data_IF_957223468375
#
_entry.id   IF_957223468375
#
_cell.length_a   1.000
_cell.length_b   1.000
_cell.length_c   1.000
_cell.angle_alpha   90.00
_cell.angle_beta   90.00
_cell.angle_gamma   90.00
#
_symmetry.space_group_name_H-M   'P 1'
#
loop_
_entity.id
_entity.type
_entity.pdbx_description
1 polymer ?
#
# COMPACT_ATOMS: atom_id res chain seq x y z
N UNK A 1 -9.85 33.51 15.96
CA UNK A 1 -8.55 33.24 15.19
C UNK A 1 -7.45 32.72 16.30
N UNK A 2 -7.45 32.79 17.51
CA UNK A 2 -6.53 32.52 18.13
C UNK A 2 -5.78 30.86 18.41
N UNK A 3 -6.87 30.35 18.27
CA UNK A 3 -7.23 29.17 18.61
C UNK A 3 -6.90 27.82 17.56
N UNK A 4 -7.81 28.13 16.18
CA UNK A 4 -7.36 28.06 14.97
C UNK A 4 -6.01 27.89 14.65
N UNK A 5 -4.59 28.34 14.84
CA UNK A 5 -3.60 29.14 14.00
C UNK A 5 -2.50 27.86 15.23
N UNK A 6 -3.21 27.14 15.83
CA UNK A 6 -2.37 26.42 17.14
C UNK A 6 -2.48 24.80 16.78
N UNK A 7 -3.41 24.58 16.44
CA UNK A 7 -3.80 23.31 15.97
C UNK A 7 -3.54 22.93 15.26
N UNK A 8 -3.51 23.61 13.37
CA UNK A 8 -3.38 23.65 12.16
C UNK A 8 -2.26 23.26 12.39
N UNK A 9 -0.66 23.55 13.18
CA UNK A 9 0.52 23.38 13.28
C UNK A 9 0.88 22.45 13.63
N UNK A 10 0.25 21.93 14.45
CA UNK A 10 0.51 20.49 15.13
C UNK A 10 -0.11 19.11 13.96
N UNK A 11 -1.06 19.82 13.38
CA UNK A 11 -1.73 18.08 12.29
C UNK A 11 -0.53 18.13 11.02
N UNK A 12 -0.31 19.42 10.66
CA UNK A 12 0.74 19.32 9.80
C UNK A 12 2.23 18.61 10.38
N UNK A 13 2.54 18.99 11.28
CA UNK A 13 3.71 18.59 12.11
C UNK A 13 3.92 17.50 12.48
N UNK A 14 3.09 16.98 12.63
CA UNK A 14 2.06 15.12 13.22
C UNK A 14 2.18 14.66 12.16
N UNK A 15 2.00 14.59 10.93
CA UNK A 15 1.83 14.40 9.41
C UNK A 15 3.26 14.14 9.08
N UNK A 16 4.23 15.11 9.37
CA UNK A 16 5.35 15.05 8.71
C UNK A 16 6.14 13.88 9.48
N UNK A 17 6.22 14.27 10.83
CA UNK A 17 7.16 13.51 11.56
C UNK A 17 7.14 12.12 12.10
N UNK A 18 5.74 11.69 11.44
CA UNK A 18 5.53 10.18 11.54
C UNK A 18 5.84 9.21 10.02
N UNK A 19 6.38 10.16 9.07
CA UNK A 19 6.83 9.82 7.61
C UNK A 19 7.95 9.68 7.72
N UNK A 20 9.15 10.27 8.25
CA UNK A 20 10.34 10.19 7.87
C UNK A 20 11.02 9.82 8.97
N UNK A 21 12.01 9.07 8.29
CA UNK A 21 12.80 8.06 9.16
C UNK A 21 12.91 7.11 9.41
N UNK A 22 13.47 5.51 9.46
CA UNK A 22 14.39 5.40 8.40
C UNK A 22 13.83 3.85 7.10
N UNK A 23 14.82 3.61 6.05
CA UNK A 23 14.78 2.22 5.29
C UNK A 23 13.92 2.39 4.35
N UNK A 24 14.26 2.93 2.89
CA UNK A 24 15.34 2.48 2.19
C UNK A 24 14.74 0.94 1.38
N UNK A 25 13.77 0.82 -0.05
CA UNK A 25 13.98 -0.18 -0.75
C UNK A 25 14.35 -1.55 -0.42
N UNK A 26 13.41 -2.32 -0.08
CA UNK A 26 13.40 -3.73 -0.58
C UNK A 26 12.02 -3.89 -0.43
N UNK A 27 11.35 -4.13 -1.81
CA UNK A 27 10.19 -4.64 -2.34
C UNK A 27 10.17 -6.39 -2.88
N UNK A 28 9.91 -6.90 -1.34
CA UNK A 28 10.14 -8.30 -1.36
C UNK A 28 9.37 -8.97 -0.25
N UNK A 29 8.75 -10.02 0.00
CA UNK A 29 7.96 -10.21 0.96
C UNK A 29 9.23 -10.49 2.61
N UNK A 30 8.50 -9.53 3.60
CA UNK A 30 9.62 -9.67 4.65
C UNK A 30 8.62 -10.61 5.55
N UNK A 31 9.09 -11.77 6.25
CA UNK A 31 8.67 -13.14 6.59
C UNK A 31 9.53 -13.19 8.19
N UNK A 32 9.21 -12.46 8.85
CA UNK A 32 9.54 -12.44 10.33
C UNK A 32 9.94 -13.86 10.76
N UNK A 33 10.53 -15.05 11.13
CA UNK A 33 10.31 -15.54 12.05
C UNK A 33 10.79 -16.08 13.20
N UNK A 34 9.61 -16.62 14.17
CA UNK A 34 10.38 -16.50 15.48
C UNK A 34 10.16 -18.53 15.94
N UNK A 35 10.45 -18.91 17.05
CA UNK A 35 10.11 -20.10 17.56
C UNK A 35 10.08 -19.31 19.23
N UNK A 36 8.97 -20.09 19.64
CA UNK A 36 8.44 -19.42 21.23
C UNK A 36 8.68 -18.18 21.37
N UNK A 37 7.88 -17.36 20.43
CA UNK A 37 8.11 -15.86 20.36
C UNK A 37 9.25 -15.29 20.54
N UNK A 38 10.53 -16.13 20.35
CA UNK A 38 11.71 -15.71 20.16
C UNK A 38 11.99 -15.36 18.51
N UNK A 39 13.05 -14.28 17.85
CA UNK A 39 13.32 -14.40 16.99
C UNK A 39 14.26 -15.47 16.54
N UNK A 40 14.09 -16.32 15.43
CA UNK A 40 15.26 -17.89 15.04
C UNK A 40 16.70 -16.93 14.90
N UNK A 41 17.36 -17.12 15.32
CA UNK A 41 18.82 -16.10 14.54
C UNK A 41 19.58 -17.78 13.97
N UNK A 42 19.32 -18.72 13.50
CA UNK A 42 19.74 -19.55 13.06
C UNK A 42 20.10 -19.53 11.77
N UNK A 43 21.49 -19.10 11.22
CA UNK A 43 22.09 -18.52 9.73
C UNK A 43 21.71 -19.61 8.55
N UNK A 44 21.40 -20.82 9.15
CA UNK A 44 21.02 -22.14 8.62
C UNK A 44 19.73 -22.40 7.89
N UNK A 45 18.75 -21.92 8.99
CA UNK A 45 17.17 -22.17 8.76
C UNK A 45 16.46 -21.98 7.00
N UNK A 46 16.21 -22.63 6.43
CA UNK A 46 16.04 -22.77 4.88
C UNK A 46 14.36 -22.52 4.94
N UNK A 47 14.07 -21.66 3.63
CA UNK A 47 12.60 -20.92 3.75
C UNK A 47 12.29 -21.77 1.99
N UNK A 48 10.65 -21.91 2.10
CA UNK A 48 10.45 -22.31 0.64
C UNK A 48 8.66 -21.73 0.76
N UNK A 49 8.57 -21.10 -0.19
CA UNK A 49 7.29 -20.31 -0.37
C UNK A 49 6.36 -21.63 -1.36
N UNK A 50 5.66 -21.84 -0.64
CA UNK A 50 4.52 -22.98 -1.59
C UNK A 50 3.17 -22.23 -1.92
N UNK A 51 2.66 -22.58 -2.95
CA UNK A 51 1.69 -22.15 -3.87
C UNK A 51 0.57 -23.23 -4.73
N UNK A 52 -0.43 -23.65 -4.94
CA UNK A 52 -1.57 -24.16 -5.22
C UNK A 52 -1.36 -23.72 -6.86
N UNK A 53 -0.87 -22.66 -7.00
CA UNK A 53 -0.94 -22.61 -8.61
C UNK A 53 0.04 -22.83 -9.63
N UNK A 54 -0.53 -23.62 -10.69
CA UNK A 54 0.57 -24.44 -11.33
C UNK A 54 2.11 -23.10 -12.18
N UNK A 55 3.22 -23.49 -11.02
CA UNK A 55 4.32 -23.64 -11.99
C UNK A 55 4.90 -23.24 -13.62
N UNK A 56 4.47 -21.85 -14.00
CA UNK A 56 4.65 -21.78 -15.10
C UNK A 56 5.94 -22.56 -16.70
N UNK A 57 6.90 -23.30 -15.65
CA UNK A 57 7.79 -23.79 -16.24
C UNK A 57 7.87 -25.07 -15.47
N UNK A 58 7.62 -26.22 -16.23
CA UNK A 58 7.61 -27.70 -15.94
C UNK A 58 9.38 -28.75 -15.69
N UNK A 59 10.29 -27.18 -15.21
CA UNK A 59 11.61 -27.86 -14.80
C UNK A 59 12.22 -26.62 -13.53
N UNK A 60 11.94 -27.49 -12.80
CA UNK A 60 12.86 -26.97 -11.65
C UNK A 60 14.78 -26.61 -11.95
N UNK A 61 14.97 -25.53 -12.65
CA UNK A 61 16.10 -24.77 -12.85
C UNK A 61 16.35 -24.28 -11.29
N UNK A 62 16.78 -25.70 -9.80
CA UNK A 62 16.93 -24.73 -8.68
C UNK A 62 18.26 -24.26 -8.70
N UNK A 63 18.26 -22.83 -8.46
CA UNK A 63 18.76 -21.73 -7.80
C UNK A 63 18.51 -21.36 -6.38
N UNK A 64 17.28 -22.03 -6.28
CA UNK A 64 16.96 -22.02 -4.68
C UNK A 64 17.54 -23.07 -3.82
N UNK A 65 18.07 -23.20 -2.83
CA UNK A 65 18.12 -24.42 -1.56
C UNK A 65 17.25 -25.60 -1.80
N UNK A 66 17.41 -26.90 -2.59
CA UNK A 66 16.48 -27.80 -2.36
C UNK A 66 16.40 -28.20 -0.88
N UNK A 67 15.41 -28.15 -0.33
CA UNK A 67 15.20 -28.34 1.20
C UNK A 67 14.70 -30.10 1.08
N UNK A 68 15.94 -31.10 1.40
CA UNK A 68 16.16 -32.12 0.97
C UNK A 68 15.34 -32.74 2.56
N UNK A 69 14.01 -34.06 1.32
CA UNK A 69 13.03 -34.48 2.11
C UNK A 69 11.88 -33.55 1.84
N UNK A 70 11.53 -31.94 1.51
CA UNK A 70 10.25 -31.03 1.57
C UNK A 70 9.69 -31.90 -0.07
N UNK A 71 10.14 -32.54 -0.83
CA UNK A 71 9.70 -33.47 -1.56
C UNK A 71 8.86 -34.93 -1.70
N UNK A 72 9.60 -35.36 -0.23
CA UNK A 72 8.67 -36.62 0.60
C UNK A 72 7.78 -35.99 1.03
N UNK A 73 7.59 -35.46 1.71
CA UNK A 73 6.57 -34.69 2.63
C UNK A 73 5.27 -33.99 2.02
N UNK A 74 5.39 -33.14 0.68
CA UNK A 74 4.26 -32.66 -0.46
C UNK A 74 3.97 -33.59 -1.53
N UNK A 75 3.13 -33.84 -1.76
CA UNK A 75 2.27 -34.74 -2.80
C UNK A 75 3.31 -34.25 -4.38
N UNK A 76 2.95 -34.92 -5.07
CA UNK A 76 4.03 -34.58 -6.42
C UNK A 76 3.06 -33.18 -7.20
N UNK A 77 3.64 -32.25 -7.53
CA UNK A 77 3.28 -31.18 -8.28
C UNK A 77 2.36 -30.82 -9.30
N UNK A 78 1.39 -32.19 -9.55
CA UNK A 78 0.86 -32.08 -11.19
C UNK A 78 -0.27 -32.09 -11.46
N UNK A 79 -1.13 -32.02 -10.37
CA UNK A 79 -2.86 -31.85 -9.42
C UNK A 79 -2.78 -30.38 -9.27
N UNK A 80 -3.94 -29.63 -9.82
CA UNK A 80 -4.55 -28.73 -9.15
C UNK A 80 -4.96 -29.09 -7.92
N UNK A 81 -4.99 -28.04 -6.72
CA UNK A 81 -4.98 -27.83 -5.49
C UNK A 81 -3.86 -28.59 -4.89
N UNK A 82 -2.74 -29.64 -5.38
CA UNK A 82 -1.82 -29.77 -4.54
C UNK A 82 -0.54 -28.61 -4.21
N UNK A 83 -0.08 -28.73 -3.08
CA UNK A 83 0.94 -27.25 -2.68
C UNK A 83 1.98 -27.72 -3.18
N UNK A 84 3.02 -27.02 -4.06
CA UNK A 84 4.18 -27.16 -5.03
C UNK A 84 4.56 -25.92 -4.69
N UNK A 85 6.33 -25.89 -5.17
CA UNK A 85 7.24 -25.03 -5.18
C UNK A 85 6.82 -23.72 -5.74
N UNK A 86 6.37 -22.72 -5.05
CA UNK A 86 6.97 -21.22 -5.89
C UNK A 86 7.71 -21.64 -6.60
N UNK A 87 7.57 -21.20 -8.17
CA UNK A 87 8.64 -21.04 -8.78
C UNK A 87 9.47 -19.77 -8.56
N UNK A 88 10.83 -20.20 -9.40
CA UNK A 88 12.17 -19.53 -9.54
C UNK A 88 12.32 -18.14 -8.83
N UNK A 89 11.18 -17.13 -8.88
CA UNK A 89 10.89 -15.78 -8.69
C UNK A 89 10.97 -16.08 -6.94
N UNK A 90 10.54 -17.01 -6.76
CA UNK A 90 9.86 -16.74 -5.07
C UNK A 90 10.78 -17.11 -3.73
N UNK A 91 12.02 -17.74 -3.84
CA UNK A 91 12.91 -18.51 -2.59
C UNK A 91 13.21 -17.00 -2.14
N UNK A 92 13.43 -17.35 -0.74
CA UNK A 92 14.21 -16.17 0.26
C UNK A 92 15.58 -16.43 0.60
N UNK A 93 16.28 -15.73 1.16
CA UNK A 93 17.56 -15.97 2.02
C UNK A 93 17.21 -15.54 3.55
N UNK A 94 17.56 -16.56 4.33
CA UNK A 94 17.12 -16.24 5.86
C UNK A 94 18.41 -15.35 6.28
N UNK A 95 17.68 -14.20 6.95
CA UNK A 95 18.76 -13.40 7.77
C UNK A 95 18.26 -12.65 8.63
N UNK A 96 19.01 -12.39 10.03
CA UNK A 96 18.49 -12.11 11.34
C UNK A 96 16.82 -12.55 11.78
N UNK A 97 16.44 -13.50 11.46
CA UNK A 97 15.43 -13.99 11.90
C UNK A 97 14.16 -13.69 10.59
N UNK A 98 14.60 -13.66 9.74
CA UNK A 98 13.89 -12.83 8.58
C UNK A 98 13.70 -13.21 6.97
N UNK A 99 12.99 -14.04 6.14
CA UNK A 99 13.39 -14.48 4.57
C UNK A 99 12.86 -13.60 4.40
N UNK A 100 13.38 -13.08 2.57
CA UNK A 100 13.24 -12.20 1.96
C UNK A 100 12.88 -12.94 0.81
N UNK A 101 11.43 -12.69 0.44
CA UNK A 101 11.09 -13.54 -0.84
C UNK A 101 11.02 -12.13 -2.33
N UNK A 102 11.72 -12.58 -3.20
CA UNK A 102 11.90 -11.83 -4.30
C UNK A 102 10.54 -11.62 -5.48
N UNK A 103 10.53 -11.13 -6.07
CA UNK A 103 9.39 -10.94 -7.35
C UNK A 103 7.91 -10.63 -6.92
N UNK A 104 7.39 -10.22 -6.20
CA UNK A 104 5.84 -9.64 -5.83
C UNK A 104 5.20 -8.41 -6.94
N UNK A 105 6.24 -8.18 -7.46
CA UNK A 105 5.50 -7.40 -8.90
C UNK A 105 5.13 -8.05 -9.98
N UNK A 106 3.20 -8.30 -9.76
CA UNK A 106 2.30 -8.35 -10.55
C UNK A 106 2.12 -10.51 -10.71
N UNK A 107 2.87 -10.79 -9.70
CA UNK A 107 2.15 -12.42 -10.12
C UNK A 107 1.86 -13.28 -8.74
N UNK A 108 1.72 -12.56 -7.65
CA UNK A 108 1.63 -13.74 -5.80
C UNK A 108 0.56 -14.22 -6.38
N UNK A 109 0.89 -15.96 -5.84
CA UNK A 109 -0.74 -16.53 -5.78
C UNK A 109 -1.67 -15.83 -4.62
N UNK A 110 -2.77 -16.08 -4.92
CA UNK A 110 -4.14 -15.72 -3.74
C UNK A 110 -4.12 -16.44 -2.54
N UNK A 111 -3.33 -17.43 -2.24
CA UNK A 111 -3.00 -17.96 -1.26
C UNK A 111 -1.51 -18.76 -1.12
N UNK A 112 -0.77 -18.91 -0.09
CA UNK A 112 0.16 -19.51 0.29
C UNK A 112 0.96 -19.83 1.22
N UNK A 113 1.55 -20.86 1.52
CA UNK A 113 2.43 -21.51 2.54
C UNK A 113 3.69 -21.32 2.67
N UNK A 114 4.65 -21.43 3.80
CA UNK A 114 5.92 -21.48 4.07
C UNK A 114 6.44 -22.73 4.27
N UNK A 115 6.89 -23.63 3.86
CA UNK A 115 7.81 -24.44 4.43
C UNK A 115 8.98 -23.83 5.51
N UNK A 116 9.47 -24.51 6.66
CA UNK A 116 10.69 -23.50 7.09
C UNK A 116 11.37 -25.45 7.70
N UNK A 117 12.31 -25.63 6.78
CA UNK A 117 13.70 -26.25 7.61
C UNK A 117 14.75 -25.94 8.84
N UNK A 118 14.93 -26.66 10.22
CA UNK A 118 15.43 -26.13 11.06
C UNK A 118 17.00 -27.57 11.20
N UNK A 119 17.86 -27.07 10.79
CA UNK A 119 18.64 -28.24 10.44
C UNK A 119 19.08 -29.04 12.28
N UNK A 120 19.34 -28.01 13.07
CA UNK A 120 19.17 -28.01 14.51
C UNK A 120 18.75 -29.39 14.86
N UNK A 121 17.20 -29.38 14.58
CA UNK A 121 16.22 -30.25 15.11
C UNK A 121 15.78 -31.38 14.31
N UNK A 122 16.87 -31.35 12.81
CA UNK A 122 16.14 -32.02 11.62
C UNK A 122 14.59 -32.50 11.19
N UNK A 123 14.22 -30.82 11.50
CA UNK A 123 12.33 -31.14 11.02
C UNK A 123 11.66 -30.13 10.14
N UNK A 124 11.08 -30.44 9.57
CA UNK A 124 10.05 -29.58 8.09
C UNK A 124 8.86 -29.16 9.31
N UNK A 125 8.45 -27.47 9.12
CA UNK A 125 7.28 -26.92 9.71
C UNK A 125 6.71 -26.85 9.02
N UNK A 126 5.74 -26.99 8.55
CA UNK A 126 4.72 -26.09 7.61
C UNK A 126 3.50 -25.32 8.24
N UNK A 127 3.72 -24.25 7.64
CA UNK A 127 2.89 -23.62 7.67
C UNK A 127 1.44 -23.56 7.40
N UNK A 128 0.69 -23.09 8.18
CA UNK A 128 -1.19 -22.36 7.76
C UNK A 128 -1.06 -22.00 6.62
N UNK A 129 -2.01 -22.21 5.56
CA UNK A 129 -2.20 -20.91 4.61
C UNK A 129 -2.88 -19.66 5.27
N UNK A 130 -2.21 -19.01 4.25
CA UNK A 130 -2.79 -17.11 4.23
C UNK A 130 -3.34 -16.99 3.25
N UNK A 131 -4.07 -16.30 2.72
CA UNK A 131 -4.36 -14.97 1.81
C UNK A 131 -3.79 -14.21 1.58
N UNK A 132 -2.82 -13.46 0.59
CA UNK A 132 -2.23 -12.68 0.32
C UNK A 132 -2.69 -11.52 0.66
N UNK A 133 -2.38 -10.09 0.20
CA UNK A 133 -3.32 -8.74 -0.63
C UNK A 133 -1.83 -8.06 -1.09
N UNK A 134 -2.38 -6.95 -2.12
CA UNK A 134 -1.86 -6.80 -3.87
C UNK A 134 -0.95 -5.86 -2.83
N UNK A 135 -1.23 -4.99 -1.99
CA UNK A 135 -0.39 -3.96 -1.22
C UNK A 135 0.22 -4.25 0.27
N UNK A 136 -0.10 -5.43 0.65
CA UNK A 136 0.76 -5.83 2.08
C UNK A 136 1.52 -7.48 2.17
N UNK A 137 2.64 -6.77 1.92
CA UNK A 137 4.14 -7.77 2.07
C UNK A 137 4.31 -8.20 3.08
N UNK A 138 4.13 -8.05 4.37
CA UNK A 138 4.63 -8.10 5.54
C UNK A 138 4.41 -9.64 6.46
N UNK A 139 4.90 -10.40 6.71
CA UNK A 139 4.31 -12.02 6.64
C UNK A 139 5.09 -12.03 8.23
N UNK A 140 4.47 -12.92 9.02
CA UNK A 140 5.36 -13.47 10.49
C UNK A 140 5.00 -14.79 10.82
N UNK A 141 6.24 -15.77 10.47
CA UNK A 141 5.98 -17.30 10.77
C UNK A 141 6.36 -17.35 12.41
N UNK A 142 5.26 -18.24 13.01
CA UNK A 142 5.69 -18.86 14.60
C UNK A 142 5.90 -20.46 14.69
N UNK A 143 7.47 -20.69 14.95
CA UNK A 143 7.71 -21.95 15.03
C UNK A 143 7.23 -22.32 16.22
N UNK A 144 5.89 -23.31 16.38
CA UNK A 144 5.85 -24.11 17.86
C UNK A 144 6.62 -25.19 18.01
N UNK A 145 6.73 -25.37 19.35
CA UNK A 145 7.34 -26.82 19.63
C UNK A 145 6.41 -28.39 19.75
N UNK A 146 5.35 -28.09 18.97
CA UNK A 146 4.39 -28.90 18.90
C UNK A 146 4.93 -29.64 17.27
N UNK A 147 5.53 -28.77 16.23
CA UNK A 147 6.44 -29.28 15.27
C UNK A 147 5.61 -28.52 14.23
N UNK A 148 4.55 -27.13 14.31
CA UNK A 148 3.53 -26.63 13.15
C UNK A 148 4.36 -25.22 13.10
N UNK A 149 3.81 -24.88 12.18
CA UNK A 149 3.95 -23.59 11.84
C UNK A 149 2.96 -22.66 11.82
N UNK A 150 2.68 -21.45 12.60
CA UNK A 150 1.78 -20.38 12.57
C UNK A 150 2.21 -19.20 11.41
N UNK A 151 1.70 -19.52 10.04
CA UNK A 151 2.09 -18.03 9.64
C UNK A 151 0.55 -17.16 9.40
N UNK A 152 1.51 -15.52 9.57
CA UNK A 152 0.69 -14.84 10.08
C UNK A 152 0.81 -13.43 9.49
N UNK A 153 -0.64 -12.75 8.22
CA UNK A 153 0.14 -11.41 7.80
C UNK A 153 0.03 -10.23 8.86
N UNK A 154 0.77 -9.48 8.44
CA UNK A 154 0.58 -7.79 9.45
C UNK A 154 -0.12 -7.71 8.69
N UNK A 155 -1.55 -6.97 9.00
CA UNK A 155 -2.72 -6.23 8.57
C UNK A 155 -2.60 -4.81 8.90
N UNK A 156 -1.43 -4.61 9.36
CA UNK A 156 -0.64 -2.67 9.62
C UNK A 156 -1.56 -2.59 8.17
N UNK A 157 -1.70 -1.02 8.28
CA UNK A 157 -2.59 -0.45 6.93
C UNK A 157 -3.52 -1.03 6.11
N UNK A 158 -3.89 -2.27 6.81
CA UNK A 158 -5.22 -2.53 5.69
C UNK A 158 -5.91 -1.93 5.54
N UNK A 159 -6.54 -1.20 6.35
CA UNK A 159 -7.39 0.27 5.56
C UNK A 159 -7.38 0.70 4.69
N UNK A 160 -5.70 1.72 4.61
CA UNK A 160 -5.60 2.17 3.53
C UNK A 160 -5.56 1.69 2.37
N UNK A 161 -4.74 -0.06 2.62
CA UNK A 161 -4.33 -0.54 1.51
C UNK A 161 -5.70 -0.85 0.26
N UNK A 162 -7.05 -0.93 1.44
CA UNK A 162 -8.09 -1.78 0.58
C UNK A 162 -9.04 -0.44 -0.09
N UNK A 163 -8.46 0.72 0.86
CA UNK A 163 -9.14 2.04 0.28
C UNK A 163 -8.57 2.19 -1.21
N UNK A 164 -7.35 2.29 -1.55
CA UNK A 164 -6.17 2.52 -2.53
C UNK A 164 -7.33 1.70 -3.67
N UNK A 165 -7.09 0.41 -3.12
CA UNK A 165 -7.54 -0.73 -4.26
C UNK A 165 -8.45 -0.48 -4.66
N UNK A 166 -10.04 0.06 -4.06
CA UNK A 166 -10.60 0.52 -4.39
C UNK A 166 -11.29 1.33 -5.04
N UNK A 167 -10.28 2.11 -4.97
CA UNK A 167 -10.22 3.87 -5.39
C UNK A 167 -9.42 3.16 -7.43
N UNK A 168 -8.75 2.75 -7.45
CA UNK A 168 -7.94 1.75 -8.71
C UNK A 168 -9.15 1.24 -8.91
N UNK A 169 -10.35 0.20 -8.60
CA UNK A 169 -11.13 -0.12 -9.42
C UNK A 169 -12.21 0.61 -9.95
N UNK A 170 -12.76 1.61 -8.79
CA UNK A 170 -13.71 2.94 -9.00
C UNK A 170 -13.38 3.28 -10.27
N UNK A 171 -12.37 3.75 -10.48
CA UNK A 171 -11.00 4.05 -11.86
C UNK A 171 -11.15 5.49 -11.94
N UNK A 172 -10.35 5.63 -13.22
CA UNK A 172 -9.70 7.17 -12.58
C UNK A 172 -11.15 8.19 -13.11
N UNK A 173 -11.81 7.69 -13.96
CA UNK A 173 -13.07 8.65 -14.46
C UNK A 173 -14.29 8.72 -13.32
N UNK A 174 -14.49 8.11 -12.75
CA UNK A 174 -15.12 8.10 -11.32
C UNK A 174 -14.67 8.62 -10.48
N UNK A 175 -13.74 8.48 -9.89
CA UNK A 175 -12.66 9.25 -8.89
C UNK A 175 -12.79 10.57 -9.47
N UNK A 176 -12.02 11.10 -10.39
CA UNK A 176 -11.77 12.85 -10.99
C UNK A 176 -13.74 13.49 -10.98
N UNK A 177 -14.34 12.60 -11.14
CA UNK A 177 -16.12 13.13 -11.41
C UNK A 177 -16.44 13.63 -9.60
N UNK A 178 -15.93 12.19 -8.63
CA UNK A 178 -16.07 12.67 -7.35
C UNK A 178 -15.39 13.57 -6.48
N UNK A 179 -14.08 13.76 -7.22
CA UNK A 179 -13.38 14.80 -6.88
C UNK A 179 -13.97 16.48 -7.05
N UNK A 180 -14.08 16.25 -8.35
CA UNK A 180 -14.51 17.92 -8.85
C UNK A 180 -16.12 18.12 -8.36
N UNK A 181 -16.85 17.31 -7.88
CA UNK A 181 -17.95 17.67 -7.29
C UNK A 181 -17.91 17.79 -5.89
N UNK A 182 -17.30 17.17 -5.40
CA UNK A 182 -16.40 17.93 -3.59
C UNK A 182 -15.90 18.55 -3.41
N UNK A 183 -14.57 19.14 -4.65
CA UNK A 183 -13.90 20.43 -4.24
C UNK A 183 -15.00 21.83 -5.15
N UNK A 184 -15.30 21.43 -5.94
CA UNK A 184 -16.47 22.57 -6.55
C UNK A 184 -17.52 23.06 -5.30
N UNK A 185 -18.13 21.93 -4.74
CA UNK A 185 -19.12 22.35 -3.80
C UNK A 185 -18.33 23.22 -2.47
N UNK A 186 -17.32 22.68 -2.48
CA UNK A 186 -16.45 23.53 -1.12
C UNK A 186 -15.82 24.63 -1.54
N UNK A 187 -15.46 25.17 -2.93
CA UNK A 187 -14.81 26.15 -3.07
C UNK A 187 -16.07 27.13 -3.61
N UNK A 188 -17.45 26.62 -3.96
CA UNK A 188 -18.56 27.73 -3.91
C UNK A 188 -19.15 28.10 -2.60
N UNK A 189 -19.16 27.08 -1.56
CA UNK A 189 -19.38 27.60 -0.07
C UNK A 189 -18.58 28.74 0.28
N UNK A 190 -16.92 27.99 -0.12
CA UNK A 190 -15.97 29.25 0.50
C UNK A 190 -15.83 30.86 0.37
N UNK A 191 -16.40 30.48 -1.54
CA UNK A 191 -16.47 32.05 -1.92
C UNK A 191 -17.65 32.57 -1.61
N UNK A 192 -19.07 31.81 -1.28
CA UNK A 192 -20.41 32.69 -0.45
C UNK A 192 -20.08 32.97 1.24
N UNK A 193 -18.87 31.80 1.42
CA UNK A 193 -18.96 32.54 2.76
C UNK A 193 -17.42 33.85 3.08
N UNK A 194 -17.03 33.72 1.78
CA UNK A 194 -16.34 35.42 1.88
C UNK A 194 -17.29 36.32 1.10
N UNK A 195 -18.51 36.03 1.14
CA UNK A 195 -19.60 37.47 0.31
C UNK A 195 -18.82 38.03 -0.97
N UNK A 196 -18.30 36.96 -1.73
CA UNK A 196 -17.63 37.09 -3.10
C UNK A 196 -18.33 36.39 -4.18
N UNK A 197 -19.46 36.97 -4.32
CA UNK A 197 -20.41 36.33 -5.57
C UNK A 197 -19.98 37.13 -6.71
N UNK A 198 -19.87 37.51 -7.11
CA UNK A 198 -19.30 38.85 -8.47
C UNK A 198 -18.10 37.47 -9.30
N UNK A 199 -17.39 36.80 -7.80
CA UNK A 199 -15.93 35.99 -8.77
C UNK A 199 -16.43 34.12 -8.79
N UNK A 200 -17.38 33.96 -8.04
CA UNK A 200 -17.68 32.56 -8.26
C UNK A 200 -17.36 31.69 -9.26
N UNK A 201 -17.92 32.19 -10.76
CA UNK A 201 -18.08 31.55 -11.76
C UNK A 201 -16.97 31.27 -12.39
N UNK A 202 -15.94 32.45 -11.93
CA UNK A 202 -14.29 32.50 -12.30
C UNK A 202 -13.62 31.01 -11.41
N UNK A 203 -13.78 31.22 -9.98
CA UNK A 203 -13.29 30.52 -9.02
C UNK A 203 -13.60 29.13 -9.53
N UNK A 204 -14.87 28.64 -9.29
CA UNK A 204 -15.16 27.33 -9.88
C UNK A 204 -14.58 27.17 -11.35
N UNK A 205 -14.82 27.58 -12.08
CA UNK A 205 -14.45 27.34 -13.68
C UNK A 205 -13.00 26.95 -13.47
N UNK A 206 -12.09 27.83 -12.39
CA UNK A 206 -10.63 27.66 -12.10
C UNK A 206 -10.73 26.61 -11.35
N UNK A 207 -11.41 25.88 -10.47
CA UNK A 207 -11.48 24.81 -10.03
C UNK A 207 -11.57 23.48 -10.62
N UNK A 208 -12.50 23.57 -11.44
CA UNK A 208 -12.36 22.24 -12.68
C UNK A 208 -11.52 22.50 -13.66
N UNK A 209 -10.96 23.74 -14.26
CA UNK A 209 -9.52 23.52 -15.29
C UNK A 209 -8.30 22.54 -14.58
N UNK A 210 -8.13 23.35 -13.60
CA UNK A 210 -7.05 22.64 -12.78
C UNK A 210 -7.12 21.41 -12.70
N UNK A 211 -8.10 21.04 -11.64
CA UNK A 211 -7.95 19.33 -11.49
C UNK A 211 -8.19 19.04 -12.26
N UNK A 212 -9.31 19.26 -13.49
CA UNK A 212 -8.49 18.38 -14.87
C UNK A 212 -7.36 18.06 -15.72
N UNK A 213 -6.48 19.12 -15.04
CA UNK A 213 -5.41 19.44 -15.74
C UNK A 213 -4.37 17.97 -14.80
N UNK A 214 -4.05 18.66 -13.44
CA UNK A 214 -3.65 18.03 -12.10
C UNK A 214 -4.14 16.14 -11.89
N UNK A 215 -5.40 15.89 -11.88
CA UNK A 215 -6.24 14.84 -11.34
C UNK A 215 -5.41 13.56 -12.41
N UNK A 216 -5.29 13.61 -13.78
CA UNK A 216 -5.17 12.41 -14.43
C UNK A 216 -3.27 12.01 -14.11
N UNK A 217 -2.23 12.97 -13.68
CA UNK A 217 -0.91 13.03 -13.63
C UNK A 217 -0.58 12.53 -12.42
N UNK A 218 -1.75 13.34 -10.74
CA UNK A 218 -1.38 12.77 -9.81
C UNK A 218 -2.22 11.08 -9.74
N UNK A 219 -3.21 10.70 -10.54
CA UNK A 219 -3.40 9.04 -10.88
C UNK A 219 -2.20 8.78 -11.42
N UNK A 220 -1.63 8.83 -12.85
CA UNK A 220 -1.02 7.88 -13.01
C UNK A 220 0.50 7.85 -12.21
N UNK A 221 0.99 8.86 -11.84
CA UNK A 221 2.18 9.06 -10.97
C UNK A 221 1.87 7.95 -9.38
N UNK A 222 0.76 8.03 -9.24
CA UNK A 222 0.22 7.91 -7.83
C UNK A 222 0.12 5.73 -8.07
N UNK A 223 -0.52 5.60 -9.35
CA UNK A 223 -0.91 4.27 -9.67
C UNK A 223 0.87 3.73 -10.01
N UNK A 224 1.36 4.47 -10.62
CA UNK A 224 2.83 3.37 -10.68
C UNK A 224 3.60 4.05 -9.76
N UNK A 225 3.26 4.20 -8.25
CA UNK A 225 3.84 4.48 -7.18
C UNK A 225 3.73 3.18 -6.49
N UNK A 226 2.01 3.32 -6.14
CA UNK A 226 1.49 1.40 -5.77
C UNK A 226 2.07 0.33 -6.29
N UNK A 227 2.28 0.20 -7.83
CA UNK A 227 2.25 -0.50 -8.55
C UNK A 227 3.73 -1.57 -8.59
N UNK A 228 4.52 0.00 -8.62
CA UNK A 228 6.10 -0.59 -8.28
C UNK A 228 6.85 -0.19 -7.16
N UNK A 229 6.20 0.60 -6.07
CA UNK A 229 6.90 0.57 -4.87
C UNK A 229 5.93 -0.18 -3.81
N UNK A 230 5.08 -0.63 -4.10
CA UNK A 230 4.28 -1.09 -2.55
C UNK A 230 3.41 0.68 -2.36
N UNK A 231 2.69 -0.08 -0.89
CA UNK A 231 1.89 0.51 -0.49
C UNK A 231 2.15 2.05 0.55
N UNK A 232 3.57 1.82 0.82
CA UNK A 232 4.69 3.09 1.10
C UNK A 232 4.57 3.66 0.08
N UNK A 233 5.34 3.83 -0.96
CA UNK A 233 5.95 4.61 -2.20
C UNK A 233 4.83 5.50 -3.10
N UNK A 234 3.70 4.35 -3.02
CA UNK A 234 2.13 4.82 -3.10
C UNK A 234 1.85 5.99 -3.00
N UNK A 235 1.78 6.46 -1.18
CA UNK A 235 1.40 6.95 -0.20
C UNK A 235 2.22 8.18 -0.04
N UNK A 236 3.61 8.22 -0.33
CA UNK A 236 4.73 9.32 -0.17
C UNK A 236 4.38 10.19 -1.77
N UNK A 237 4.18 9.01 -2.61
CA UNK A 237 3.30 10.11 -4.12
C UNK A 237 2.29 11.01 -3.87
N UNK A 238 1.46 9.88 -3.38
CA UNK A 238 -0.38 10.75 -3.17
C UNK A 238 0.17 12.02 -2.15
N UNK A 239 0.68 11.94 -0.94
CA UNK A 239 1.12 13.09 -0.42
C UNK A 239 1.77 14.48 -0.88
N UNK A 240 2.98 13.99 -1.34
CA UNK A 240 3.17 15.26 -2.46
C UNK A 240 2.76 15.54 -3.63
N UNK A 241 1.83 14.73 -4.01
CA UNK A 241 1.45 15.73 -4.91
C UNK A 241 -0.26 16.09 -4.09
N UNK A 242 -0.76 16.31 -2.84
CA UNK A 242 -1.64 16.50 -2.53
C UNK A 242 -1.09 17.69 -1.94
N UNK A 243 -0.17 18.10 -1.79
CA UNK A 243 1.08 19.51 -1.06
C UNK A 243 0.84 19.93 -2.24
N UNK A 244 1.70 20.02 -3.45
CA UNK A 244 1.67 20.51 -4.47
C UNK A 244 0.12 21.00 -5.04
N UNK A 245 -0.76 20.37 -5.28
CA UNK A 245 -2.18 20.18 -5.60
C UNK A 245 -2.62 21.47 -4.52
N UNK A 246 -2.61 21.58 -3.29
CA UNK A 246 -3.28 22.26 -2.12
C UNK A 246 -2.50 24.02 -2.61
N UNK A 247 -1.30 23.90 -2.93
CA UNK A 247 -0.25 25.17 -3.17
C UNK A 247 -0.57 25.95 -4.26
N UNK A 248 -1.20 24.83 -5.68
CA UNK A 248 -1.01 25.31 -6.85
C UNK A 248 -2.67 25.92 -6.91
N UNK A 249 -3.61 24.62 -6.66
CA UNK A 249 -5.04 25.62 -6.29
C UNK A 249 -5.30 26.59 -5.58
N UNK A 250 -4.40 26.55 -4.48
CA UNK A 250 -4.60 27.46 -3.43
C UNK A 250 -4.02 29.09 -4.01
N UNK A 251 -3.17 28.78 -4.99
CA UNK A 251 -2.74 29.99 -6.02
C UNK A 251 -3.68 30.84 -6.95
N UNK A 252 -4.26 29.51 -7.42
CA UNK A 252 -5.27 29.58 -8.16
C UNK A 252 -6.43 30.56 -7.70
N UNK A 253 -7.04 29.84 -6.78
CA UNK A 253 -8.03 30.82 -6.17
C UNK A 253 -7.78 31.73 -5.70
N UNK A 254 -6.62 31.90 -5.12
CA UNK A 254 -6.21 33.68 -4.59
C UNK A 254 -6.49 34.55 -5.76
N UNK A 255 -5.77 34.03 -6.77
CA UNK A 255 -5.70 34.93 -8.63
C UNK A 255 -6.67 35.13 -8.78
N UNK A 256 -7.84 34.43 -8.84
CA UNK A 256 -9.13 34.15 -9.56
C UNK A 256 -10.13 35.35 -8.96
N UNK A 257 -10.15 34.97 -7.49
CA UNK A 257 -11.11 35.25 -6.52
C UNK A 257 -10.29 36.94 -6.00
N UNK A 258 -9.14 37.34 -6.46
CA UNK A 258 -8.43 38.53 -6.25
C UNK A 258 -9.15 38.52 -4.65
N UNK A 259 -8.50 37.38 -3.96
CA UNK A 259 -8.28 36.96 -2.44
C UNK A 259 -6.72 37.23 -1.88
N UNK A 260 -6.70 37.57 -0.61
CA UNK A 260 -5.41 36.96 -0.05
C UNK A 260 -5.39 35.49 -0.03
N UNK A 261 -4.00 35.47 -0.53
CA UNK A 261 -3.17 34.00 -0.59
C UNK A 261 -3.28 33.07 0.79
N UNK A 262 -3.58 33.18 1.98
CA UNK A 262 -3.82 32.62 3.23
C UNK A 262 -5.28 32.07 2.51
N UNK A 263 -6.52 33.09 2.29
CA UNK A 263 -7.77 32.22 2.07
C UNK A 263 -7.73 31.17 1.06
N UNK A 264 -7.30 31.43 -0.37
CA UNK A 264 -6.58 30.71 -1.07
C UNK A 264 -6.29 29.66 -0.47
N UNK A 265 -5.11 29.46 -0.10
CA UNK A 265 -4.73 28.46 0.37
C UNK A 265 -5.39 27.34 1.37
N UNK A 266 -6.28 28.46 2.07
CA UNK A 266 -7.34 27.51 3.49
C UNK A 266 -8.63 26.72 2.15
N UNK A 267 -8.82 27.61 1.56
CA UNK A 267 -9.89 27.35 0.66
C UNK A 267 -9.06 25.25 -0.45
N UNK A 268 -8.11 25.95 -0.65
CA UNK A 268 -7.42 24.55 -1.16
C UNK A 268 -7.59 23.64 -0.69
N UNK A 269 -6.54 23.87 0.86
CA UNK A 269 -6.52 22.81 1.43
C UNK A 269 -7.71 21.92 1.96
N UNK A 270 -9.18 22.94 2.60
CA UNK A 270 -10.27 22.10 2.78
C UNK A 270 -10.90 21.68 1.44
N UNK A 271 -10.53 21.78 0.57
CA UNK A 271 -11.39 21.13 -0.43
C UNK A 271 -10.30 20.04 -0.78
N UNK A 272 -9.17 19.69 -0.75
CA UNK A 272 -8.36 18.36 -1.11
C UNK A 272 -8.63 17.77 -0.07
N UNK A 273 -8.50 18.16 1.53
CA UNK A 273 -9.39 17.20 2.66
C UNK A 273 -10.33 16.67 2.86
N UNK A 274 -11.39 17.35 2.10
CA UNK A 274 -12.92 16.67 1.81
C UNK A 274 -12.91 15.97 0.88
N UNK A 275 -12.40 16.18 -0.03
CA UNK A 275 -12.37 15.28 -1.55
C UNK A 275 -11.59 13.52 -1.11
N UNK A 276 -10.42 14.05 -0.66
CA UNK A 276 -9.36 12.91 -0.01
C UNK A 276 -10.44 11.70 0.71
N UNK A 277 -10.77 12.38 1.83
CA UNK A 277 -11.65 12.05 2.61
C UNK A 277 -12.84 11.04 2.26
N UNK A 278 -13.45 12.06 1.48
CA UNK A 278 -14.55 11.24 0.80
C UNK A 278 -14.29 9.83 -0.35
N UNK A 279 -13.64 10.18 -1.25
CA UNK A 279 -12.43 9.08 -2.09
C UNK A 279 -11.90 7.70 -0.75
N UNK A 280 -11.30 7.94 0.11
CA UNK A 280 -11.18 7.10 0.78
C UNK A 280 -11.84 6.07 1.47
N UNK A 281 -13.18 6.83 1.95
CA UNK A 281 -14.43 6.02 2.60
C UNK A 281 -15.09 5.04 1.23
N UNK A 282 -15.36 5.78 -0.02
CA UNK A 282 -15.59 5.09 -1.23
C UNK A 282 -14.97 4.06 -1.64
N UNK A 283 -13.23 4.47 -1.10
CA UNK A 283 -12.85 3.28 -1.70
C UNK A 283 -12.83 2.19 -0.98
N UNK A 284 -12.53 2.50 0.20
CA UNK A 284 -12.93 1.57 2.01
C UNK A 284 -13.69 0.57 1.23
N UNK A 285 -15.33 1.23 1.26
CA UNK A 285 -16.26 0.71 0.71
C UNK A 285 -16.52 -0.54 0.08
N UNK A 286 -15.40 -0.36 -1.62
CA UNK A 286 -15.96 -0.95 -2.54
C UNK A 286 -15.06 -2.24 -2.41
N UNK A 287 -14.22 -2.19 -1.51
CA UNK A 287 -13.08 -3.33 -1.60
C UNK A 287 -13.24 -3.54 -0.48
N UNK A 288 -13.97 -3.65 0.99
CA UNK A 288 -14.11 -3.67 2.17
C UNK A 288 -14.70 -5.36 1.88
#
# INVERSE_FOLDING_TARGET
>A
MRYLKKNISWLVVFSFLVGAVPCWAEDSQLVLVTADGQRLSESLALGAMLSKEPSVRAKPINMGVEIAGLHNVLPAADANGVWTYASYRWGGAFVGGQFKFNGFIGGVPDHFRIAVYRPSQEKIYLSNEVQTHPLLNRYHVDLLKNGKAVLTRSDTGKAMANAVLGLADLGLLSAMVLVLVTEGMVVIAGVMLLKKKKVLVRVAGGCIAVNAFAFPMVWALAHAGFWFGGLWVGLGFLLLQLTLAVLLQGTAYALLGRFDWRRGVAIGLIAKIAAGSLLFVIGYCVFA
#
